data_IF_269021535890
#
_entry.id   IF_269021535890
#
_cell.length_a   1.000
_cell.length_b   1.000
_cell.length_c   1.000
_cell.angle_alpha   90.00
_cell.angle_beta   90.00
_cell.angle_gamma   90.00
#
_symmetry.space_group_name_H-M   'P 1'
#
loop_
_entity.id
_entity.type
_entity.pdbx_description
1 polymer ?
#
# COMPACT_ATOMS: atom_id res chain seq x y z
N UNK A 1 33.08 44.97 -4.71
CA UNK A 1 33.10 43.80 -5.51
C UNK A 1 32.88 42.53 -4.45
N UNK A 2 33.10 42.34 -3.95
CA UNK A 2 33.33 40.71 -2.67
C UNK A 2 31.52 41.10 -1.60
N UNK A 3 30.68 42.05 -1.33
CA UNK A 3 30.14 42.48 -0.81
C UNK A 3 28.73 42.14 -1.40
N UNK A 4 28.96 42.72 -3.20
CA UNK A 4 27.77 42.32 -4.27
C UNK A 4 27.75 40.58 -3.97
N UNK A 5 28.65 40.17 -4.29
CA UNK A 5 28.92 38.75 -4.61
C UNK A 5 28.24 37.37 -3.47
N UNK A 6 28.33 37.82 -1.97
CA UNK A 6 28.13 37.72 -0.48
C UNK A 6 26.59 37.95 -0.65
N UNK A 7 26.35 39.05 -1.03
CA UNK A 7 24.56 39.34 -0.87
C UNK A 7 23.95 38.52 -2.00
N UNK A 8 24.36 38.02 -3.15
CA UNK A 8 23.49 37.31 -4.71
C UNK A 8 23.64 36.13 -3.51
N UNK A 9 24.38 35.84 -2.82
CA UNK A 9 24.46 34.09 -2.62
C UNK A 9 23.76 33.83 -1.38
N UNK A 10 23.74 34.94 -0.41
CA UNK A 10 22.59 34.72 0.65
C UNK A 10 21.32 34.96 0.08
N UNK A 11 20.79 36.12 -1.02
CA UNK A 11 19.59 36.04 -1.30
C UNK A 11 19.29 34.78 -2.07
N UNK A 12 20.62 33.86 -2.79
CA UNK A 12 20.22 32.51 -3.72
C UNK A 12 19.72 31.62 -2.21
N UNK A 13 20.48 31.74 -1.40
CA UNK A 13 19.88 30.04 -0.50
C UNK A 13 18.96 30.45 0.45
N UNK A 14 18.02 31.54 0.86
CA UNK A 14 17.06 31.99 1.17
C UNK A 14 15.89 32.20 0.61
N UNK A 15 16.44 31.52 -0.95
CA UNK A 15 14.64 31.61 -1.90
C UNK A 15 14.98 29.95 -2.13
N UNK A 16 16.10 29.71 -2.50
CA UNK A 16 15.84 28.13 -2.25
C UNK A 16 15.48 27.28 -1.07
N UNK A 17 15.95 27.74 0.08
CA UNK A 17 15.78 27.40 1.52
C UNK A 17 14.06 27.41 1.57
N UNK A 18 13.85 28.68 1.32
CA UNK A 18 12.22 28.53 1.66
C UNK A 18 11.57 28.16 0.25
N UNK A 19 11.47 28.05 -0.58
CA UNK A 19 11.04 26.97 -1.65
C UNK A 19 11.22 25.93 -1.37
N UNK A 20 12.24 25.00 -0.91
CA UNK A 20 12.14 23.55 -0.17
C UNK A 20 11.49 23.65 1.14
N UNK A 21 11.40 24.05 2.01
CA UNK A 21 10.55 23.99 2.90
C UNK A 21 9.60 23.90 3.03
N UNK A 22 9.02 25.21 1.79
CA UNK A 22 7.58 24.83 1.72
C UNK A 22 7.01 23.50 0.65
N UNK A 23 7.99 23.19 0.12
CA UNK A 23 7.79 22.10 -0.80
C UNK A 23 7.75 21.06 0.39
N UNK A 24 8.57 20.36 1.44
CA UNK A 24 8.76 19.41 2.47
C UNK A 24 7.29 20.36 3.08
N UNK A 25 6.89 21.16 3.77
CA UNK A 25 5.63 21.59 4.57
C UNK A 25 4.18 21.15 3.52
N UNK A 26 4.11 21.83 2.36
CA UNK A 26 2.96 20.97 1.14
C UNK A 26 2.93 19.72 1.45
N UNK A 27 3.88 18.86 1.19
CA UNK A 27 4.33 17.33 0.87
C UNK A 27 3.63 16.78 2.47
N UNK A 28 4.35 17.41 3.56
CA UNK A 28 3.34 16.28 4.55
C UNK A 28 2.49 17.07 5.24
N UNK A 29 1.82 17.81 4.81
CA UNK A 29 0.13 18.18 5.09
C UNK A 29 -0.58 17.56 4.11
N UNK A 30 -0.25 17.08 2.46
CA UNK A 30 -0.62 16.57 1.73
C UNK A 30 -0.93 14.93 2.20
N UNK A 31 0.42 14.22 2.39
CA UNK A 31 0.51 13.07 2.91
C UNK A 31 -0.66 12.44 4.26
N UNK A 32 -0.32 13.95 5.55
CA UNK A 32 -0.89 13.65 6.65
C UNK A 32 -2.86 13.68 5.85
N UNK A 33 -3.08 14.41 5.17
CA UNK A 33 -4.60 14.36 4.51
C UNK A 33 -4.35 13.12 4.18
N UNK A 34 -4.18 12.55 3.18
CA UNK A 34 -4.35 11.38 2.69
C UNK A 34 -4.16 10.44 4.08
N UNK A 35 -3.21 10.26 4.49
CA UNK A 35 -3.51 9.09 5.92
C UNK A 35 -4.12 9.55 6.67
N UNK A 36 -4.93 10.55 7.04
CA UNK A 36 -6.66 10.41 7.63
C UNK A 36 -7.78 10.40 6.55
N UNK A 37 -7.73 10.47 5.62
CA UNK A 37 -8.87 10.08 4.75
C UNK A 37 -9.02 9.05 4.69
N UNK A 38 -7.94 7.68 4.09
CA UNK A 38 -7.41 6.62 4.76
C UNK A 38 -7.99 6.18 5.94
N UNK A 39 -8.38 6.52 7.39
CA UNK A 39 -8.02 6.24 8.40
C UNK A 39 -7.22 5.22 9.01
N UNK A 40 -7.59 4.35 10.23
CA UNK A 40 -6.32 3.39 10.46
C UNK A 40 -6.00 2.37 9.51
N UNK A 41 -7.47 1.86 8.90
CA UNK A 41 -7.67 0.63 7.75
C UNK A 41 -6.41 0.85 6.83
N UNK A 42 -6.69 2.30 5.65
CA UNK A 42 -5.76 2.07 4.79
C UNK A 42 -4.16 2.52 5.42
N UNK A 43 -3.79 2.96 6.40
CA UNK A 43 -2.22 2.77 7.20
C UNK A 43 -2.13 1.53 7.36
N UNK A 44 -3.22 0.68 7.77
CA UNK A 44 -2.81 -0.99 8.43
C UNK A 44 -2.59 -1.53 7.43
N UNK A 45 -3.35 -1.47 6.02
CA UNK A 45 -2.88 -1.98 4.74
C UNK A 45 -2.22 -1.27 3.91
N UNK A 46 -1.44 -0.41 3.96
CA UNK A 46 -0.34 0.13 3.49
C UNK A 46 0.81 -0.80 3.96
N UNK A 47 0.47 -0.64 5.38
CA UNK A 47 1.88 -1.61 5.87
C UNK A 47 2.16 -3.14 5.51
N UNK A 48 0.73 -3.32 5.46
CA UNK A 48 0.72 -4.79 5.42
C UNK A 48 1.52 -5.27 3.83
N UNK A 49 1.22 -4.16 3.05
CA UNK A 49 1.16 -3.93 1.60
C UNK A 49 3.15 -3.81 1.98
N UNK A 50 3.64 -2.75 2.31
CA UNK A 50 5.19 -2.96 2.76
C UNK A 50 5.70 -4.04 3.53
N UNK A 51 5.18 -4.48 4.29
CA UNK A 51 5.58 -6.07 4.82
C UNK A 51 5.78 -7.06 3.71
N UNK A 52 4.58 -7.36 3.12
CA UNK A 52 4.65 -8.48 2.45
C UNK A 52 4.71 -8.07 1.32
N UNK A 53 5.49 -6.81 0.53
CA UNK A 53 5.88 -6.40 -0.74
C UNK A 53 4.81 -6.67 -1.80
N UNK A 54 3.41 -6.92 -1.45
CA UNK A 54 2.97 -6.87 -2.35
C UNK A 54 1.05 -5.91 -2.32
N UNK A 55 0.98 -5.37 -2.74
CA UNK A 55 0.06 -4.13 -3.00
C UNK A 55 -1.19 -5.07 -3.30
N UNK A 56 -2.39 -4.50 -1.91
CA UNK A 56 -3.54 -5.33 -2.18
C UNK A 56 -3.98 -5.53 -4.01
N UNK A 57 -3.58 -3.98 -4.54
CA UNK A 57 -4.19 -4.38 -5.96
C UNK A 57 -3.88 -4.53 -6.78
N UNK A 58 -2.63 -5.41 -6.71
CA UNK A 58 -1.11 -6.55 -6.96
C UNK A 58 -2.32 -8.03 -6.88
N UNK A 59 -2.54 -7.83 -5.52
CA UNK A 59 -3.13 -9.00 -5.37
C UNK A 59 -4.43 -9.57 -5.95
N UNK A 60 -5.57 -8.72 -5.54
CA UNK A 60 -6.50 -8.47 -6.58
C UNK A 60 -6.41 -8.88 -7.79
N UNK A 61 -5.65 -8.77 -8.61
CA UNK A 61 -5.28 -8.82 -9.59
C UNK A 61 -4.64 -10.39 -10.01
N UNK A 62 -3.69 -10.83 -9.58
CA UNK A 62 -3.50 -11.83 -9.52
C UNK A 62 -4.59 -12.86 -9.47
N UNK A 63 -5.43 -12.76 -8.17
CA UNK A 63 -6.39 -13.67 -8.14
C UNK A 63 -7.50 -13.24 -8.90
N UNK A 64 -7.64 -12.06 -9.71
CA UNK A 64 -8.93 -11.75 -10.61
C UNK A 64 -9.64 -11.91 -9.49
N UNK A 65 -9.80 -10.61 -8.60
CA UNK A 65 -11.22 -10.59 -7.33
C UNK A 65 -11.19 -9.04 -7.81
N UNK A 66 -12.62 -8.83 -7.87
CA UNK A 66 -12.70 -7.16 -7.63
C UNK A 66 -13.74 -7.18 -6.42
N UNK A 67 -14.29 -8.16 -6.00
CA UNK A 67 -14.52 -7.86 -4.54
C UNK A 67 -13.81 -8.32 -3.66
N UNK A 68 -13.97 -8.03 -1.99
CA UNK A 68 -13.08 -9.13 -1.23
C UNK A 68 -14.26 -9.44 -0.70
N UNK A 69 -14.78 -10.73 -0.91
CA UNK A 69 -15.11 -12.09 -0.73
C UNK A 69 -14.40 -13.32 0.11
N UNK A 70 -14.38 -13.87 1.11
CA UNK A 70 -13.86 -14.95 1.14
C UNK A 70 -14.25 -16.18 0.60
N UNK A 71 -15.31 -16.11 -0.47
CA UNK A 71 -15.74 -16.86 -0.91
C UNK A 71 -15.22 -16.64 -2.50
N UNK A 72 -15.25 -15.92 -3.16
CA UNK A 72 -14.57 -15.53 -4.15
C UNK A 72 -12.96 -15.99 -4.15
N UNK A 73 -12.69 -15.32 -2.90
CA UNK A 73 -10.65 -15.86 -3.24
C UNK A 73 -10.49 -16.85 -3.02
N UNK A 74 -11.21 -17.81 -1.97
CA UNK A 74 -10.69 -19.16 -1.98
C UNK A 74 -11.19 -19.54 -3.23
N UNK A 75 -12.46 -19.78 -4.07
CA UNK A 75 -12.45 -20.66 -5.18
C UNK A 75 -11.49 -19.84 -6.02
N UNK A 76 -10.85 -18.57 -6.18
CA UNK A 76 -9.70 -18.37 -7.19
C UNK A 76 -8.89 -19.14 -6.69
N UNK A 77 -7.99 -18.83 -5.78
CA UNK A 77 -6.95 -19.03 -4.97
C UNK A 77 -7.20 -20.81 -5.23
N UNK A 78 -7.56 -22.04 -5.19
CA UNK A 78 -7.93 -23.25 -5.46
C UNK A 78 -7.60 -23.34 -6.90
N UNK A 79 -8.58 -22.70 -7.62
CA UNK A 79 -8.05 -22.76 -9.26
C UNK A 79 -6.97 -22.28 -9.56
N UNK A 80 -6.71 -21.22 -9.08
CA UNK A 80 -4.90 -20.93 -9.54
C UNK A 80 -3.69 -21.79 -9.15
N UNK A 81 -4.14 -22.07 -7.90
CA UNK A 81 -2.81 -22.71 -7.24
C UNK A 81 -2.63 -24.34 -7.65
N UNK A 82 -3.80 -24.82 -8.39
CA UNK A 82 -4.05 -25.97 -8.86
C UNK A 82 -3.57 -26.16 -10.05
N UNK A 83 -4.05 -25.17 -10.82
CA UNK A 83 -3.34 -25.10 -12.56
C UNK A 83 -1.79 -24.79 -12.74
N UNK A 84 -1.70 -24.35 -11.58
CA UNK A 84 -0.15 -23.82 -11.62
C UNK A 84 1.13 -24.39 -10.75
N UNK A 85 0.50 -25.90 -10.87
CA UNK A 85 0.82 -27.10 -9.77
C UNK A 85 2.40 -27.54 -10.53
N UNK A 86 3.23 -27.60 -10.17
CA UNK A 86 4.82 -27.54 -10.89
C UNK A 86 4.46 -29.44 -11.39
N UNK A 87 3.69 -30.33 -10.83
CA UNK A 87 3.37 -31.53 -11.42
C UNK A 87 2.63 -31.62 -12.26
N UNK A 88 2.16 -30.38 -12.98
CA UNK A 88 1.15 -30.28 -13.86
C UNK A 88 1.54 -29.39 -14.80
N UNK A 89 3.32 -29.63 -14.88
CA UNK A 89 4.36 -28.31 -15.66
C UNK A 89 3.35 -27.01 -15.62
N UNK A 90 2.91 -26.26 -14.04
CA UNK A 90 3.24 -25.42 -13.41
C UNK A 90 4.52 -24.71 -13.54
N UNK A 91 4.36 -23.21 -12.88
CA UNK A 91 5.64 -22.57 -12.43
C UNK A 91 5.44 -22.52 -10.68
N UNK A 92 6.57 -23.21 -10.33
CA UNK A 92 6.91 -22.34 -8.80
C UNK A 92 6.47 -21.29 -8.27
N UNK A 93 7.07 -20.07 -9.15
CA UNK A 93 6.83 -18.73 -9.47
C UNK A 93 5.77 -18.39 -9.34
N UNK A 94 4.71 -18.38 -10.28
CA UNK A 94 3.42 -17.84 -10.06
C UNK A 94 3.03 -18.63 -9.00
N UNK A 95 2.82 -20.04 -8.93
CA UNK A 95 1.93 -20.67 -7.47
C UNK A 95 2.52 -20.09 -6.30
N UNK A 96 3.66 -19.50 -6.23
CA UNK A 96 4.02 -18.77 -4.94
C UNK A 96 3.42 -17.34 -5.28
N UNK A 97 3.34 -16.72 -6.34
CA UNK A 97 2.49 -15.32 -6.10
C UNK A 97 1.17 -15.39 -5.78
N UNK A 98 1.00 -16.73 -6.51
CA UNK A 98 -0.99 -16.92 -6.00
C UNK A 98 -0.93 -17.04 -4.45
N UNK A 99 -0.40 -17.74 -4.09
CA UNK A 99 -0.06 -18.22 -2.02
C UNK A 99 0.01 -16.34 -1.82
N UNK A 100 0.87 -15.54 -2.07
CA UNK A 100 1.46 -14.17 -1.55
C UNK A 100 0.59 -13.84 -2.02
N UNK A 101 -0.28 -13.55 -3.05
CA UNK A 101 -1.66 -12.58 -3.10
C UNK A 101 -2.67 -13.23 -2.19
N UNK A 102 -3.11 -14.36 -1.78
CA UNK A 102 -3.85 -15.10 -1.00
C UNK A 102 -3.80 -14.34 0.54
N UNK A 103 -2.53 -14.71 1.15
CA UNK A 103 -2.05 -14.31 2.38
C UNK A 103 -2.44 -12.39 2.38
N UNK A 104 -1.77 -11.86 1.77
CA UNK A 104 -2.29 -10.45 1.32
C UNK A 104 -3.79 -10.15 1.22
N UNK A 105 -4.72 -10.54 0.67
CA UNK A 105 -6.21 -10.49 0.36
C UNK A 105 -6.77 -10.77 2.19
N UNK A 106 -6.53 -12.08 2.87
CA UNK A 106 -7.08 -12.42 3.68
C UNK A 106 -6.26 -11.51 4.97
N UNK A 107 -5.55 -10.96 4.44
CA UNK A 107 -4.42 -9.98 6.21
C UNK A 107 -5.65 -8.67 5.56
N UNK A 108 -5.87 -8.14 4.18
CA UNK A 108 -6.85 -7.02 4.51
C UNK A 108 -8.60 -7.33 4.69
N UNK A 109 -9.01 -8.35 4.52
CA UNK A 109 -10.27 -8.77 5.33
C UNK A 109 -10.43 -8.95 7.02
N UNK A 110 -9.00 -9.66 7.67
CA UNK A 110 -8.49 -9.74 8.91
C UNK A 110 -8.38 -7.83 9.07
N UNK A 111 -8.10 -6.82 8.28
CA UNK A 111 -7.87 -5.28 8.89
C UNK A 111 -9.42 -4.74 9.29
N UNK A 112 -9.92 -5.46 8.03
CA UNK A 112 -11.25 -4.80 7.67
C UNK A 112 -12.53 -5.14 8.92
N UNK A 113 -12.22 -6.33 9.43
CA UNK A 113 -13.32 -7.17 10.18
C UNK A 113 -12.86 -6.21 11.42
N UNK A 114 -11.55 -6.39 11.59
CA UNK A 114 -10.92 -5.35 13.29
C UNK A 114 -11.54 -4.12 13.69
N UNK A 115 -11.50 -3.55 12.33
CA UNK A 115 -12.07 -2.20 12.01
C UNK A 115 -13.46 -2.09 12.29
N UNK A 116 -14.79 -3.02 12.33
CA UNK A 116 -15.69 -2.99 12.33
C UNK A 116 -16.14 -3.43 13.59
N UNK A 117 -15.21 -4.20 14.72
CA UNK A 117 -15.42 -4.54 15.16
C UNK A 117 -15.01 -3.48 16.53
N UNK A 118 -13.96 -2.79 16.07
CA UNK A 118 -13.57 -1.38 17.24
C UNK A 118 -14.90 -0.01 16.97
N UNK A 119 -15.41 -0.24 15.29
CA UNK A 119 -17.05 1.07 15.51
C UNK A 119 -17.76 0.30 16.16
N UNK A 120 -18.26 -1.03 16.04
CA UNK A 120 -19.03 -1.56 16.56
C UNK A 120 -19.12 -2.24 18.18
N UNK A 121 -18.89 -2.07 19.33
CA UNK A 121 -17.88 -3.02 20.21
C UNK A 121 -19.63 -3.56 20.64
N UNK A 122 -20.58 -3.52 20.58
CA UNK A 122 -21.90 -4.28 21.37
C UNK A 122 -23.19 -4.86 20.30
N UNK A 123 -22.59 -5.63 19.40
CA UNK A 123 -23.00 -6.99 18.98
C UNK A 123 -21.69 -8.42 18.94
#
# INVERSE_FOLDING_TARGET
>A
MAKYLAQIIVMGVQVVGRAFARALQQEYAASQAAARARGAAGQQSAAASSITGMSLQEAQQILNVSTLTPEEIQKNYDHLFKVNDKSVGGSFYLQSKVVRAKERLDEELNIQTQQEKQKNPET
#
